data_IF_917928572058
#
_entry.id   IF_917928572058
#
_cell.length_a   1.000
_cell.length_b   1.000
_cell.length_c   1.000
_cell.angle_alpha   90.00
_cell.angle_beta   90.00
_cell.angle_gamma   90.00
#
_symmetry.space_group_name_H-M   'P 1'
#
loop_
_entity.id
_entity.type
_entity.pdbx_description
1 polymer ?
#
# COMPACT_ATOMS: atom_id res chain seq x y z
N UNK A 1 -26.84 -63.00 -21.36
CA UNK A 1 -28.00 -62.07 -20.86
C UNK A 1 -26.27 -61.67 -20.46
N UNK A 2 -26.28 -60.05 -20.55
CA UNK A 2 -25.60 -58.87 -20.39
C UNK A 2 -24.86 -58.51 -18.86
N UNK A 3 -23.94 -57.83 -19.09
CA UNK A 3 -22.86 -57.11 -19.44
C UNK A 3 -21.66 -56.96 -18.71
N UNK A 4 -20.47 -57.07 -19.58
CA UNK A 4 -19.59 -56.28 -19.91
C UNK A 4 -19.58 -54.68 -19.55
N UNK A 5 -18.43 -53.60 -19.40
CA UNK A 5 -16.93 -53.59 -19.67
C UNK A 5 -16.20 -53.13 -18.49
N UNK A 6 -14.92 -53.07 -19.03
CA UNK A 6 -14.00 -52.94 -19.88
C UNK A 6 -13.32 -51.44 -20.64
N UNK A 7 -11.58 -51.48 -20.62
CA UNK A 7 -10.87 -50.44 -21.24
C UNK A 7 -10.38 -49.80 -20.08
N UNK A 8 -8.39 -49.92 -20.42
CA UNK A 8 -7.90 -50.32 -21.22
C UNK A 8 -6.61 -49.16 -21.64
N UNK A 9 -5.51 -49.08 -21.60
CA UNK A 9 -4.69 -48.81 -22.60
C UNK A 9 -3.79 -47.55 -22.48
N UNK A 10 -2.79 -46.38 -22.65
CA UNK A 10 -1.92 -47.14 -23.18
C UNK A 10 -0.47 -46.31 -22.83
N UNK A 11 0.72 -46.79 -22.42
CA UNK A 11 2.13 -46.75 -23.32
C UNK A 11 2.67 -45.30 -22.99
N UNK A 12 3.81 -45.27 -23.11
CA UNK A 12 5.55 -45.05 -23.62
C UNK A 12 6.05 -44.31 -22.89
N UNK A 13 7.76 -44.61 -23.39
CA UNK A 13 8.66 -44.06 -23.25
C UNK A 13 9.08 -42.52 -22.84
N UNK A 14 10.03 -42.55 -21.88
CA UNK A 14 11.45 -42.78 -22.90
C UNK A 14 12.80 -42.22 -21.15
N UNK A 15 13.66 -43.04 -20.74
CA UNK A 15 14.52 -42.84 -20.27
C UNK A 15 15.29 -41.27 -20.59
N UNK A 16 15.98 -41.21 -18.69
CA UNK A 16 17.48 -41.02 -19.20
C UNK A 16 18.08 -41.00 -17.99
N UNK A 17 19.31 -41.26 -18.05
CA UNK A 17 20.36 -41.99 -17.27
C UNK A 17 21.60 -41.03 -16.54
N UNK A 18 22.08 -41.16 -14.84
CA UNK A 18 23.08 -40.85 -14.53
C UNK A 18 24.15 -40.50 -15.05
N UNK A 19 24.96 -39.38 -13.75
CA UNK A 19 25.56 -39.48 -12.66
C UNK A 19 26.59 -38.02 -12.69
N UNK A 20 27.20 -37.79 -11.49
CA UNK A 20 28.28 -37.60 -10.90
C UNK A 20 27.89 -35.72 -10.27
N UNK A 21 27.54 -35.68 -8.53
CA UNK A 21 28.86 -35.29 -8.13
C UNK A 21 29.46 -33.81 -8.48
N UNK A 22 28.66 -32.63 -7.86
CA UNK A 22 29.49 -30.89 -7.30
C UNK A 22 29.22 -30.84 -5.72
N UNK A 23 29.56 -31.20 -4.90
CA UNK A 23 29.79 -30.28 -3.52
C UNK A 23 30.49 -28.91 -4.18
N UNK A 24 29.55 -27.78 -4.33
CA UNK A 24 30.14 -26.37 -4.37
C UNK A 24 29.89 -26.27 -3.27
N UNK A 25 30.70 -25.55 -2.45
CA UNK A 25 30.46 -24.16 -0.93
C UNK A 25 29.21 -23.72 -1.14
N UNK A 26 28.80 -24.31 0.37
CA UNK A 26 27.96 -23.18 0.78
C UNK A 26 28.05 -21.57 0.98
N UNK A 27 28.05 -20.83 -0.19
CA UNK A 27 27.91 -19.58 0.45
C UNK A 27 26.61 -18.98 0.47
N UNK A 28 26.16 -18.76 1.96
CA UNK A 28 24.91 -18.15 2.28
C UNK A 28 25.10 -16.63 1.35
N UNK A 29 24.70 -16.49 0.05
CA UNK A 29 24.58 -15.15 -0.66
C UNK A 29 23.19 -15.47 -0.26
N UNK A 30 22.40 -14.56 0.26
CA UNK A 30 20.62 -14.43 0.21
C UNK A 30 20.60 -14.30 -1.37
N UNK A 31 19.37 -14.96 -1.64
CA UNK A 31 18.96 -15.11 -3.17
C UNK A 31 18.25 -14.33 -2.79
N UNK A 32 18.88 -12.96 -3.33
CA UNK A 32 18.18 -11.61 -3.36
C UNK A 32 17.02 -11.86 -4.75
N UNK A 33 15.63 -11.68 -4.45
CA UNK A 33 14.67 -11.71 -4.87
C UNK A 33 15.29 -11.02 -6.60
N UNK A 34 15.83 -11.76 -7.77
CA UNK A 34 16.50 -11.41 -8.49
C UNK A 34 15.10 -11.26 -9.68
N UNK A 35 14.76 -9.79 -9.67
CA UNK A 35 13.99 -9.14 -10.81
C UNK A 35 13.87 -9.60 -11.96
N UNK A 36 12.97 -10.11 -12.42
CA UNK A 36 13.46 -11.26 -13.98
C UNK A 36 12.89 -9.73 -15.30
N UNK A 37 12.26 -8.95 -15.12
CA UNK A 37 11.64 -8.01 -15.77
C UNK A 37 11.44 -6.93 -15.07
N UNK A 38 11.34 -5.48 -16.32
CA UNK A 38 11.30 -3.97 -15.91
C UNK A 38 9.89 -4.21 -15.29
N UNK A 39 9.45 -3.41 -14.26
CA UNK A 39 8.04 -3.21 -13.85
C UNK A 39 8.19 -1.29 -13.22
N UNK A 40 7.11 -1.07 -13.88
CA UNK A 40 6.54 0.38 -14.14
C UNK A 40 5.52 0.41 -12.42
N UNK A 41 5.58 1.19 -11.89
CA UNK A 41 4.53 1.99 -10.87
C UNK A 41 3.76 3.17 -10.99
N UNK A 42 2.83 3.61 -11.04
CA UNK A 42 2.02 4.56 -11.21
C UNK A 42 1.41 5.46 -9.93
N UNK A 43 1.33 6.34 -9.58
CA UNK A 43 0.50 6.62 -8.56
C UNK A 43 -0.01 8.08 -8.27
N UNK A 44 -0.63 8.87 -7.27
CA UNK A 44 -0.76 10.50 -6.96
C UNK A 44 0.49 11.39 -6.43
N UNK A 45 -0.01 12.27 -6.36
CA UNK A 45 1.03 13.13 -5.51
C UNK A 45 2.34 13.53 -6.23
N UNK A 46 1.75 14.83 -7.55
CA UNK A 46 2.93 15.10 -8.28
C UNK A 46 3.36 14.03 -9.49
N UNK A 47 2.39 13.36 -10.02
CA UNK A 47 1.78 12.03 -10.89
C UNK A 47 3.36 11.33 -10.90
N UNK A 48 3.42 10.36 -9.71
CA UNK A 48 4.74 9.89 -9.92
C UNK A 48 4.60 8.58 -10.99
N UNK A 49 5.98 8.28 -11.73
CA UNK A 49 6.12 6.87 -11.87
C UNK A 49 7.44 6.66 -11.65
N UNK A 50 7.57 4.91 -11.21
CA UNK A 50 8.52 4.87 -10.48
C UNK A 50 8.86 3.83 -12.25
N UNK A 51 10.02 3.40 -12.37
CA UNK A 51 10.65 2.70 -13.27
C UNK A 51 11.68 1.82 -12.79
N UNK A 52 11.51 0.42 -12.14
CA UNK A 52 12.53 -0.31 -12.21
C UNK A 52 13.31 -1.35 -12.97
N UNK A 53 14.11 -1.52 -13.04
CA UNK A 53 14.82 -2.22 -14.53
C UNK A 53 15.20 -4.02 -13.30
N UNK A 54 15.24 -4.82 -14.23
CA UNK A 54 15.97 -6.38 -13.40
C UNK A 54 17.16 -6.32 -12.78
N UNK A 55 18.49 -5.01 -13.36
CA UNK A 55 19.95 -4.89 -13.25
C UNK A 55 19.93 -4.21 -11.89
N UNK A 56 18.71 -3.75 -11.31
CA UNK A 56 18.76 -3.07 -10.08
C UNK A 56 19.01 -1.33 -10.33
N UNK A 57 18.58 -1.10 -11.56
CA UNK A 57 18.74 0.19 -11.72
C UNK A 57 16.96 0.78 -12.04
N UNK A 58 16.90 1.93 -11.74
CA UNK A 58 15.81 2.50 -12.02
C UNK A 58 15.53 4.10 -12.51
N UNK A 59 14.62 4.41 -12.57
CA UNK A 59 13.77 5.53 -12.79
C UNK A 59 12.76 6.31 -11.79
N UNK A 60 12.63 7.37 -10.98
CA UNK A 60 11.27 8.08 -10.63
C UNK A 60 10.87 9.44 -11.54
N UNK A 61 9.89 9.67 -12.46
CA UNK A 61 9.66 10.36 -12.92
C UNK A 61 8.12 11.01 -11.89
N UNK A 62 8.57 12.72 -11.89
CA UNK A 62 7.54 13.72 -10.96
C UNK A 62 6.91 14.31 -12.25
N UNK A 63 5.70 14.85 -12.16
CA UNK A 63 4.67 15.42 -13.06
C UNK A 63 3.99 16.93 -12.19
N UNK A 64 3.66 17.72 -13.02
CA UNK A 64 2.73 18.96 -12.22
C UNK A 64 1.34 18.21 -12.38
N UNK A 65 1.30 18.00 -13.72
CA UNK A 65 -0.28 16.86 -14.00
C UNK A 65 -0.45 15.86 -15.02
N UNK A 66 -1.48 15.05 -14.69
CA UNK A 66 -1.14 13.48 -15.04
C UNK A 66 -1.31 13.40 -16.71
N UNK A 67 -1.41 14.91 -17.57
CA UNK A 67 -2.22 15.13 -18.87
C UNK A 67 -0.78 15.61 -19.40
N UNK A 68 0.48 15.66 -18.64
CA UNK A 68 1.69 16.68 -19.18
C UNK A 68 2.73 15.24 -19.68
N UNK A 69 3.06 15.83 -20.75
CA UNK A 69 4.07 14.74 -21.50
C UNK A 69 5.19 14.81 -21.27
N UNK A 70 5.75 15.81 -20.32
CA UNK A 70 7.04 15.48 -20.15
C UNK A 70 7.16 15.98 -18.59
N UNK A 71 7.73 15.12 -18.07
CA UNK A 71 7.93 14.89 -16.66
C UNK A 71 9.03 16.52 -16.01
N UNK A 72 8.41 16.62 -15.08
CA UNK A 72 9.26 18.24 -14.42
C UNK A 72 10.41 18.01 -13.62
N UNK A 73 10.65 16.16 -13.39
CA UNK A 73 11.95 15.87 -13.27
C UNK A 73 11.26 14.38 -13.16
N UNK A 74 13.47 14.30 -13.71
CA UNK A 74 13.20 12.43 -13.14
C UNK A 74 14.32 12.11 -12.56
N UNK A 75 14.44 11.46 -11.79
CA UNK A 75 15.29 10.80 -10.62
C UNK A 75 16.09 9.68 -11.45
N UNK A 76 17.32 9.70 -11.23
CA UNK A 76 17.94 8.16 -11.52
C UNK A 76 18.29 7.43 -10.34
N UNK A 77 17.78 5.79 -10.05
CA UNK A 77 18.35 5.45 -8.83
C UNK A 77 18.93 4.17 -9.56
N UNK A 78 19.98 3.29 -8.21
CA UNK A 78 20.12 2.47 -8.09
C UNK A 78 19.03 2.22 -6.88
N UNK A 79 18.89 0.16 -6.87
CA UNK A 79 18.29 0.12 -5.83
C UNK A 79 18.43 -0.96 -5.24
N UNK A 80 18.49 -1.62 -3.97
CA UNK A 80 18.25 -2.91 -4.03
C UNK A 80 17.54 -3.52 -2.49
N UNK A 81 17.31 -4.43 -2.21
CA UNK A 81 16.68 -5.42 -0.98
C UNK A 81 17.39 -5.44 0.18
N UNK A 82 16.47 -4.50 1.36
CA UNK A 82 17.35 -4.45 2.47
C UNK A 82 17.07 -5.99 2.79
N UNK A 83 18.12 -7.12 3.16
CA UNK A 83 18.24 -8.47 4.09
C UNK A 83 16.93 -9.18 3.81
N UNK A 84 16.33 -9.38 2.86
CA UNK A 84 15.14 -10.27 2.37
C UNK A 84 14.06 -9.26 2.87
N UNK A 85 13.34 -8.05 3.66
CA UNK A 85 13.28 -7.53 4.64
C UNK A 85 11.34 -7.55 3.47
N UNK A 86 11.60 -7.41 2.20
CA UNK A 86 10.72 -6.79 1.12
C UNK A 86 10.51 -5.13 1.09
N UNK A 87 11.98 -4.49 1.96
CA UNK A 87 12.27 -3.27 2.11
C UNK A 87 13.01 -2.95 0.34
N UNK A 88 12.58 -2.08 -0.32
CA UNK A 88 13.68 -1.37 -1.00
C UNK A 88 14.39 -0.19 -0.61
N UNK A 89 15.84 -0.51 -0.52
CA UNK A 89 16.36 0.62 -0.54
C UNK A 89 17.12 1.72 -2.05
N UNK A 90 16.52 2.72 -2.31
CA UNK A 90 17.08 3.53 -3.35
C UNK A 90 17.90 4.44 -3.33
N UNK A 91 19.31 4.38 -4.00
CA UNK A 91 20.11 5.50 -4.33
C UNK A 91 20.07 6.32 -5.56
N UNK A 92 19.82 7.65 -4.91
CA UNK A 92 19.36 8.68 -6.10
C UNK A 92 21.50 8.71 -7.21
N UNK A 93 21.41 8.24 -8.13
CA UNK A 93 22.33 7.95 -8.93
C UNK A 93 22.03 9.61 -10.24
N UNK A 94 21.53 10.20 -10.18
CA UNK A 94 21.13 11.50 -11.02
C UNK A 94 19.94 11.78 -10.94
N UNK A 95 19.78 13.01 -11.17
CA UNK A 95 18.74 14.31 -11.30
C UNK A 95 18.56 14.58 -12.84
N UNK A 96 17.35 15.14 -14.01
CA UNK A 96 17.02 15.78 -14.67
C UNK A 96 15.90 16.65 -14.81
N UNK A 97 16.21 17.89 -15.03
CA UNK A 97 17.06 18.69 -15.11
C UNK A 97 18.31 18.70 -13.80
N UNK A 98 19.57 18.58 -13.86
CA UNK A 98 20.40 18.54 -12.97
C UNK A 98 20.45 19.81 -12.01
N UNK A 99 19.86 21.00 -12.43
CA UNK A 99 19.54 22.22 -11.99
C UNK A 99 18.39 22.50 -11.51
N UNK A 100 17.59 21.70 -11.43
CA UNK A 100 16.59 21.86 -10.75
C UNK A 100 16.37 22.34 -8.90
N UNK A 101 16.13 23.24 -8.31
CA UNK A 101 16.73 23.88 -7.04
C UNK A 101 15.72 22.95 -5.77
N UNK A 102 15.08 22.23 -6.28
CA UNK A 102 14.47 21.30 -5.06
C UNK A 102 14.22 19.95 -5.04
N UNK A 103 15.40 19.05 -6.51
CA UNK A 103 15.68 18.11 -6.68
C UNK A 103 16.79 17.24 -5.91
N UNK A 104 16.47 15.77 -5.24
CA UNK A 104 17.46 15.52 -4.21
C UNK A 104 18.53 15.31 -4.88
N UNK A 105 19.57 15.27 -3.27
CA UNK A 105 21.06 15.25 -3.90
C UNK A 105 21.25 13.80 -4.06
N UNK A 106 22.76 13.76 -5.03
CA UNK A 106 23.16 12.70 -5.78
C UNK A 106 23.52 11.55 -4.41
N UNK A 107 23.45 10.68 -3.74
CA UNK A 107 23.41 9.74 -3.08
C UNK A 107 23.15 9.38 -2.01
N UNK A 108 21.80 10.50 -1.78
CA UNK A 108 20.42 10.55 -1.43
C UNK A 108 20.06 9.35 -1.31
N UNK A 109 19.34 8.90 -0.18
CA UNK A 109 19.00 7.29 -0.19
C UNK A 109 17.31 7.62 0.59
N UNK A 110 16.50 6.63 -0.56
CA UNK A 110 14.83 6.59 -0.17
C UNK A 110 14.64 5.15 0.33
N UNK A 111 13.90 5.13 1.14
CA UNK A 111 13.28 3.68 1.08
C UNK A 111 11.51 3.19 1.06
N UNK A 112 11.32 2.18 0.49
CA UNK A 112 9.87 1.47 0.05
C UNK A 112 9.62 0.28 0.02
N UNK A 113 8.34 0.39 0.40
CA UNK A 113 7.89 -1.18 0.30
C UNK A 113 7.46 -1.79 -0.49
N UNK A 114 8.35 -2.54 -1.88
CA UNK A 114 7.76 -3.33 -2.75
C UNK A 114 6.87 -4.90 -2.40
N UNK A 115 5.36 -4.57 -2.67
CA UNK A 115 4.57 -6.00 -3.12
C UNK A 115 4.63 -6.11 -4.44
N UNK A 116 5.47 -7.30 -5.53
CA UNK A 116 5.42 -7.88 -6.18
C UNK A 116 4.67 -7.78 -7.38
N UNK A 117 4.35 -6.93 -8.23
CA UNK A 117 2.77 -7.14 -9.13
C UNK A 117 1.80 -6.34 -8.50
N UNK A 118 1.90 -5.91 -7.74
CA UNK A 118 0.66 -5.08 -6.74
C UNK A 118 1.23 -3.93 -6.99
N UNK A 119 2.47 -2.85 -6.30
CA UNK A 119 2.35 -1.92 -5.59
C UNK A 119 3.70 -1.63 -5.19
N UNK A 120 4.03 -0.19 -5.04
CA UNK A 120 5.42 0.37 -4.55
C UNK A 120 4.68 2.01 -3.03
N UNK A 121 5.43 1.30 -1.99
CA UNK A 121 4.63 2.59 -1.10
C UNK A 121 6.47 2.75 -1.05
N UNK A 122 6.87 4.17 -1.25
CA UNK A 122 7.60 5.07 -0.98
C UNK A 122 7.55 6.11 0.19
N UNK A 123 8.50 6.07 1.11
CA UNK A 123 8.63 7.46 2.20
C UNK A 123 9.65 8.38 1.04
N UNK A 124 8.71 9.46 0.98
CA UNK A 124 9.49 10.50 -0.06
C UNK A 124 10.82 11.11 1.13
N UNK A 125 11.66 11.69 0.18
CA UNK A 125 13.16 12.52 0.27
C UNK A 125 12.44 13.58 1.28
N UNK A 126 12.60 13.50 2.27
CA UNK A 126 11.74 15.05 2.89
C UNK A 126 10.12 15.09 2.87
N UNK A 127 9.00 14.66 2.85
CA UNK A 127 7.68 14.60 2.73
C UNK A 127 7.37 13.73 3.91
N UNK A 128 6.05 14.49 4.12
CA UNK A 128 5.21 14.11 5.31
C UNK A 128 3.94 12.70 4.87
N UNK A 129 4.03 12.67 3.70
CA UNK A 129 3.31 11.66 3.65
C UNK A 129 3.45 10.39 2.74
N UNK A 130 2.87 9.30 3.00
CA UNK A 130 3.63 7.54 2.09
C UNK A 130 3.11 8.26 0.49
N UNK A 131 4.23 7.69 -0.31
CA UNK A 131 3.76 7.47 -1.78
C UNK A 131 3.29 6.40 -2.47
N UNK A 132 1.85 6.14 -2.51
CA UNK A 132 1.74 4.64 -3.21
C UNK A 132 1.86 4.94 -4.50
N UNK A 133 2.00 3.87 -5.24
CA UNK A 133 2.02 3.48 -6.68
C UNK A 133 1.54 1.97 -6.74
N UNK A 134 0.81 2.15 -7.84
CA UNK A 134 0.39 0.44 -8.58
C UNK A 134 1.23 0.12 -9.64
N UNK A 135 1.20 -0.74 -9.50
CA UNK A 135 2.18 -1.38 -11.09
C UNK A 135 1.03 -0.64 -12.06
N UNK A 136 1.72 -0.63 -12.93
CA UNK A 136 0.79 0.59 -14.36
C UNK A 136 1.00 -0.41 -15.39
N UNK A 137 -0.26 -0.34 -16.04
CA UNK A 137 -0.60 -1.54 -16.65
C UNK A 137 -2.00 -1.70 -17.23
N UNK A 138 -2.51 -2.46 -17.93
CA UNK A 138 -3.88 -2.86 -18.33
C UNK A 138 -4.64 -2.14 -16.87
N UNK A 139 -6.09 -1.90 -17.68
CA UNK A 139 -7.50 -1.64 -16.67
C UNK A 139 -7.90 -3.00 -16.25
N UNK A 140 -8.72 -3.03 -15.23
CA UNK A 140 -8.95 -4.12 -14.65
C UNK A 140 -10.20 -4.97 -15.64
N UNK A 141 -9.52 -6.00 -15.88
CA UNK A 141 -10.44 -6.83 -17.09
C UNK A 141 -11.63 -7.86 -16.22
N UNK A 142 -11.75 -7.63 -15.15
CA UNK A 142 -13.59 -8.17 -14.45
C UNK A 142 -13.36 -7.17 -13.09
N UNK A 143 -14.84 -7.23 -12.92
CA UNK A 143 -15.24 -6.71 -11.74
C UNK A 143 -14.49 -6.98 -10.56
N UNK A 144 -14.55 -6.13 -9.69
CA UNK A 144 -13.35 -6.69 -8.44
C UNK A 144 -14.23 -5.74 -7.30
N UNK A 145 -13.74 -6.25 -6.32
CA UNK A 145 -14.66 -5.81 -4.63
C UNK A 145 -13.10 -5.62 -4.09
N UNK A 146 -12.44 -4.62 -3.34
CA UNK A 146 -11.38 -4.03 -2.36
C UNK A 146 -11.94 -3.47 -0.97
N UNK A 147 -10.64 -3.78 -0.01
CA UNK A 147 -11.07 -3.14 1.10
C UNK A 147 -10.46 -1.60 0.74
N UNK A 148 -10.22 -0.84 1.44
CA UNK A 148 -9.74 0.63 1.04
C UNK A 148 -9.54 0.95 2.34
N UNK A 149 -8.10 1.60 2.10
CA UNK A 149 -7.89 2.56 4.13
C UNK A 149 -7.84 3.93 2.88
N UNK A 150 -7.74 4.95 3.89
CA UNK A 150 -7.41 6.24 3.95
C UNK A 150 -6.08 6.46 4.42
N UNK A 151 -4.66 6.53 2.85
CA UNK A 151 -3.64 7.08 3.04
C UNK A 151 -3.28 8.12 3.21
N UNK A 152 -4.13 9.35 2.85
CA UNK A 152 -3.80 10.31 2.90
C UNK A 152 -5.20 11.76 3.15
N UNK A 153 -5.55 12.40 4.08
CA UNK A 153 -6.59 12.91 4.44
C UNK A 153 -6.15 14.29 4.34
N UNK A 154 -7.62 14.87 4.27
CA UNK A 154 -7.59 16.27 3.70
C UNK A 154 -7.61 17.09 5.37
N UNK A 155 -7.33 18.33 5.33
CA UNK A 155 -6.75 19.25 6.15
C UNK A 155 -8.04 19.13 8.00
N UNK A 156 -9.09 18.48 7.76
CA UNK A 156 -9.50 18.57 9.22
C UNK A 156 -9.64 16.38 9.41
N UNK A 157 -8.82 15.80 9.09
CA UNK A 157 -8.75 14.50 9.31
C UNK A 157 -8.91 13.60 10.92
N UNK A 158 -9.93 14.18 11.68
CA UNK A 158 -9.96 13.84 13.49
C UNK A 158 -10.26 12.00 13.21
N UNK A 159 -9.55 11.25 13.72
CA UNK A 159 -9.89 10.17 14.07
C UNK A 159 -10.64 9.79 14.93
N UNK A 160 -10.80 10.39 15.88
CA UNK A 160 -12.08 10.66 16.98
C UNK A 160 -13.42 11.16 16.70
N UNK A 161 -13.46 11.13 15.28
CA UNK A 161 -14.74 12.29 14.79
C UNK A 161 -15.78 10.19 14.34
N UNK A 162 -17.33 10.50 14.84
CA UNK A 162 -18.11 9.77 13.89
C UNK A 162 -18.41 9.77 12.71
N UNK A 163 -17.97 11.12 12.11
CA UNK A 163 -18.76 11.39 10.44
C UNK A 163 -17.42 11.34 9.95
N UNK A 164 -15.96 10.70 10.21
CA UNK A 164 -14.93 10.68 9.48
C UNK A 164 -14.72 9.32 9.09
N UNK A 165 -15.06 9.35 7.54
CA UNK A 165 -14.41 7.92 7.14
C UNK A 165 -12.70 7.84 6.87
N UNK A 166 -12.46 6.25 7.37
CA UNK A 166 -11.51 5.85 7.31
C UNK A 166 -10.90 4.56 6.39
N UNK A 167 -11.81 4.13 6.64
CA UNK A 167 -12.07 2.85 5.84
C UNK A 167 -12.86 1.82 5.35
N UNK A 168 -13.05 0.99 4.60
CA UNK A 168 -14.05 0.18 4.02
C UNK A 168 -14.36 -0.56 2.75
N UNK A 169 -15.22 -0.50 2.15
CA UNK A 169 -15.22 -1.34 0.87
C UNK A 169 -15.43 -0.74 -0.22
N UNK A 170 -14.70 -0.66 -1.37
CA UNK A 170 -15.15 -0.02 -2.70
C UNK A 170 -15.21 -1.36 -3.99
N UNK A 171 -16.22 -0.87 -4.45
CA UNK A 171 -16.30 -2.14 -6.01
C UNK A 171 -16.20 -1.50 -7.00
N UNK A 172 -15.32 -2.05 -7.96
CA UNK A 172 -15.56 -1.81 -9.66
C UNK A 172 -16.12 -2.51 -10.68
N UNK A 173 -16.89 -2.16 -11.59
CA UNK A 173 -17.36 -2.80 -12.41
C UNK A 173 -16.96 -2.22 -13.73
N UNK A 174 -16.48 -3.43 -14.55
CA UNK A 174 -15.93 -3.30 -15.86
C UNK A 174 -16.97 -2.30 -16.76
N UNK A 175 -17.91 -3.01 -16.60
CA UNK A 175 -19.05 -3.11 -18.19
C UNK A 175 -19.46 -1.91 -18.18
N UNK A 176 -19.90 -1.11 -16.49
CA UNK A 176 -20.17 0.45 -17.01
C UNK A 176 -18.94 1.35 -16.65
N UNK A 177 -17.53 1.07 -16.17
CA UNK A 177 -16.49 1.58 -16.07
C UNK A 177 -16.91 2.24 -14.53
N UNK A 178 -17.68 1.67 -13.99
CA UNK A 178 -17.65 2.76 -12.22
C UNK A 178 -17.23 1.80 -11.28
N UNK A 179 -16.47 2.55 -10.92
CA UNK A 179 -16.20 2.58 -9.63
C UNK A 179 -16.96 3.18 -8.30
N UNK A 180 -17.16 2.36 -7.08
CA UNK A 180 -18.24 2.88 -6.32
C UNK A 180 -17.43 2.35 -4.48
N UNK A 181 -18.01 3.70 -3.78
CA UNK A 181 -17.69 3.54 -2.16
C UNK A 181 -18.87 2.61 -2.26
N UNK A 182 -18.65 1.48 -1.36
CA UNK A 182 -19.97 0.69 -0.69
C UNK A 182 -19.99 0.95 0.33
N UNK A 183 -19.17 1.06 1.21
CA UNK A 183 -19.50 0.95 2.67
C UNK A 183 -17.65 2.06 2.93
N UNK A 184 -18.38 2.33 4.72
CA UNK A 184 -17.43 3.60 4.54
C UNK A 184 -17.75 3.39 6.18
N UNK A 185 -16.44 3.63 7.05
CA UNK A 185 -16.63 3.21 9.08
C UNK A 185 -15.65 4.32 9.44
N UNK A 186 -16.35 4.82 10.02
CA UNK A 186 -15.70 5.54 11.61
C UNK A 186 -14.44 4.61 12.41
N UNK A 187 -13.05 5.20 12.61
CA UNK A 187 -12.43 4.41 13.92
C UNK A 187 -12.65 4.69 15.27
N UNK A 188 -13.79 5.22 15.66
CA UNK A 188 -14.54 5.14 16.79
C UNK A 188 -15.10 4.10 17.41
N UNK A 189 -15.52 4.35 18.53
CA UNK A 189 -15.64 2.80 19.64
C UNK A 189 -16.88 2.13 18.80
N UNK A 190 -16.70 0.91 18.28
CA UNK A 190 -17.57 -0.11 17.85
C UNK A 190 -17.74 0.00 16.31
N UNK A 191 -16.62 0.86 15.98
CA UNK A 191 -16.55 1.25 14.46
C UNK A 191 -18.00 0.92 13.32
N UNK A 192 -18.78 2.10 13.76
CA UNK A 192 -19.73 2.86 13.01
C UNK A 192 -19.29 2.85 11.75
N UNK A 193 -20.61 2.43 10.68
CA UNK A 193 -21.45 2.62 9.46
C UNK A 193 -21.40 3.89 9.47
N UNK A 194 -20.82 4.50 8.65
CA UNK A 194 -21.09 5.78 7.96
C UNK A 194 -22.25 5.89 6.63
N UNK A 195 -23.43 6.89 6.68
CA UNK A 195 -23.69 6.23 5.67
C UNK A 195 -23.53 7.06 4.48
N UNK A 196 -23.27 6.12 3.32
CA UNK A 196 -22.41 6.68 1.82
C UNK A 196 -23.98 7.21 1.18
N UNK A 197 -23.97 8.88 1.75
CA UNK A 197 -25.06 9.75 0.81
C UNK A 197 -24.62 10.36 -0.92
N UNK A 198 -25.37 9.71 -1.27
CA UNK A 198 -25.35 10.04 -2.71
C UNK A 198 -24.19 9.18 -3.32
N UNK A 199 -24.23 9.31 -4.68
CA UNK A 199 -23.69 8.60 -5.64
C UNK A 199 -22.11 8.72 -5.39
N UNK A 200 -21.21 8.32 -4.42
CA UNK A 200 -19.80 8.35 -4.58
C UNK A 200 -19.47 7.60 -5.94
N UNK A 201 -19.87 7.59 -6.84
CA UNK A 201 -19.26 6.70 -8.48
C UNK A 201 -18.40 7.12 -9.11
N UNK A 202 -17.46 6.68 -9.67
CA UNK A 202 -16.46 7.53 -10.30
C UNK A 202 -16.83 6.67 -11.82
N UNK A 203 -17.53 7.20 -12.55
CA UNK A 203 -17.79 6.81 -13.74
C UNK A 203 -16.61 7.65 -15.19
N UNK A 204 -16.09 6.72 -15.76
CA UNK A 204 -14.99 7.37 -16.38
C UNK A 204 -14.73 6.17 -17.50
N UNK A 205 -13.71 6.34 -18.41
CA UNK A 205 -13.22 6.11 -19.59
C UNK A 205 -11.51 5.38 -18.58
N UNK A 206 -10.94 3.96 -18.56
CA UNK A 206 -10.13 3.59 -17.75
C UNK A 206 -8.81 3.50 -19.50
N UNK A 207 -7.60 4.26 -19.20
CA UNK A 207 -6.96 3.79 -19.94
C UNK A 207 -5.16 3.21 -19.59
N UNK A 208 -4.92 2.28 -19.76
CA UNK A 208 -3.18 2.35 -19.22
C UNK A 208 -3.99 2.05 -17.82
N UNK A 209 -4.56 1.61 -17.11
CA UNK A 209 -4.86 1.66 -15.49
C UNK A 209 -5.10 2.87 -14.82
N UNK A 210 -5.39 4.03 -15.81
CA UNK A 210 -5.60 5.40 -15.47
C UNK A 210 -7.40 5.79 -16.01
N UNK A 211 -8.06 5.92 -14.63
CA UNK A 211 -9.39 6.30 -14.84
C UNK A 211 -9.67 8.13 -14.49
N UNK A 212 -9.83 8.92 -15.13
CA UNK A 212 -9.84 10.29 -14.64
C UNK A 212 -11.56 10.39 -14.87
N UNK A 213 -12.16 11.42 -13.87
CA UNK A 213 -12.92 11.63 -13.62
C UNK A 213 -13.47 13.15 -13.65
N UNK A 214 -13.90 13.97 -14.55
CA UNK A 214 -14.04 15.81 -14.71
C UNK A 214 -15.57 15.48 -14.76
N UNK A 215 -16.16 16.94 -13.73
CA UNK A 215 -17.28 17.39 -13.40
C UNK A 215 -16.83 18.88 -14.20
N UNK A 216 -18.06 18.87 -15.25
CA UNK A 216 -18.06 20.25 -16.28
C UNK A 216 -16.71 20.43 -16.70
N UNK A 217 -15.70 19.82 -16.95
CA UNK A 217 -14.52 19.88 -17.62
C UNK A 217 -12.88 20.49 -16.42
N UNK A 218 -13.44 20.01 -15.42
CA UNK A 218 -12.65 19.90 -13.90
C UNK A 218 -12.61 18.72 -13.33
N UNK A 219 -11.07 18.48 -13.09
CA UNK A 219 -11.07 17.30 -12.50
C UNK A 219 -10.83 17.01 -11.12
N UNK A 220 -11.88 16.13 -10.99
CA UNK A 220 -12.35 15.80 -9.32
C UNK A 220 -11.84 14.05 -8.63
N UNK A 221 -11.51 13.88 -9.61
CA UNK A 221 -11.07 11.97 -8.96
C UNK A 221 -10.04 11.52 -10.27
N UNK A 222 -9.24 11.33 -9.72
CA UNK A 222 -8.32 10.41 -10.20
C UNK A 222 -7.99 9.12 -10.16
N UNK A 223 -8.06 8.03 -10.75
CA UNK A 223 -8.02 6.42 -10.45
C UNK A 223 -7.29 5.66 -10.60
N UNK A 224 -6.11 5.71 -9.88
CA UNK A 224 -5.15 4.02 -10.78
C UNK A 224 -5.47 2.88 -10.24
N UNK A 225 -5.40 2.40 -11.17
CA UNK A 225 -6.49 0.56 -11.33
C UNK A 225 -5.21 -0.66 -11.63
N UNK A 226 -5.05 -1.36 -11.12
CA UNK A 226 -4.73 -2.30 -11.52
C UNK A 226 -5.37 -3.66 -12.21
N UNK A 227 -5.05 -4.42 -13.22
CA UNK A 227 -5.59 -5.71 -13.63
C UNK A 227 -6.17 -6.73 -12.44
N UNK A 228 -5.21 -6.51 -11.40
CA UNK A 228 -5.57 -7.62 -10.51
C UNK A 228 -6.79 -6.73 -9.18
N UNK A 229 -7.64 -5.69 -9.53
CA UNK A 229 -8.42 -5.12 -8.45
C UNK A 229 -7.74 -4.55 -7.07
N UNK A 230 -6.83 -4.08 -7.25
CA UNK A 230 -6.09 -3.13 -6.57
C UNK A 230 -6.79 -1.36 -7.03
N UNK A 231 -6.90 -0.67 -6.11
CA UNK A 231 -6.99 0.73 -6.73
C UNK A 231 -5.78 1.91 -5.56
N UNK A 232 -5.99 3.14 -5.98
CA UNK A 232 -5.70 3.85 -5.38
C UNK A 232 -7.04 5.09 -6.35
N UNK A 233 -7.78 6.12 -5.57
CA UNK A 233 -8.42 7.24 -6.00
C UNK A 233 -7.84 8.10 -4.59
N UNK A 234 -7.52 9.29 -6.12
CA UNK A 234 -7.13 10.86 -5.35
C UNK A 234 -8.01 11.65 -5.50
N UNK A 235 -8.76 12.73 -5.18
CA UNK A 235 -9.85 13.41 -5.44
C UNK A 235 -9.01 14.52 -5.30
N UNK A 236 -9.50 15.49 -5.81
CA UNK A 236 -9.21 17.25 -6.21
C UNK A 236 -10.42 17.87 -5.36
N UNK A 237 -10.27 19.18 -4.78
CA UNK A 237 -10.54 19.96 -4.29
C UNK A 237 -10.12 21.63 -4.67
N UNK A 238 -11.42 22.29 -5.13
CA UNK A 238 -11.16 23.53 -5.65
C UNK A 238 -10.55 24.40 -4.22
N UNK A 239 -9.32 24.98 -4.38
CA UNK A 239 -9.22 26.15 -3.50
C UNK A 239 -10.06 27.51 -4.06
N UNK A 240 -11.07 27.83 -3.39
CA UNK A 240 -11.47 29.02 -3.78
C UNK A 240 -11.26 30.20 -3.71
N UNK A 241 -9.69 30.32 -3.07
CA UNK A 241 -9.37 31.54 -2.69
C UNK A 241 -8.14 31.59 -4.15
N UNK A 242 -7.51 30.53 -4.36
CA UNK A 242 -6.23 30.72 -5.20
C UNK A 242 -7.26 30.60 -7.09
N UNK A 243 -8.41 29.58 -6.58
CA UNK A 243 -9.00 29.41 -7.76
C UNK A 243 -8.28 27.76 -8.79
N UNK A 244 -7.63 27.34 -8.09
CA UNK A 244 -6.30 26.01 -8.59
C UNK A 244 -7.15 24.63 -7.61
N UNK A 245 -6.67 23.83 -8.36
CA UNK A 245 -7.29 22.55 -7.83
C UNK A 245 -6.25 21.81 -6.60
N UNK A 246 -6.24 21.78 -5.86
CA UNK A 246 -5.53 21.24 -4.62
C UNK A 246 -6.01 19.55 -4.98
N UNK A 247 -4.95 18.84 -4.38
CA UNK A 247 -5.22 17.34 -3.84
C UNK A 247 -6.01 17.33 -2.35
N UNK A 248 -6.54 16.40 -2.61
CA UNK A 248 -7.78 16.61 -1.30
C UNK A 248 -7.32 14.78 -0.46
N UNK A 249 -7.87 14.09 -0.50
CA UNK A 249 -7.90 12.32 0.15
C UNK A 249 -7.28 12.05 -1.09
N UNK A 250 -6.65 10.97 -0.51
CA UNK A 250 -6.04 9.89 -1.20
C UNK A 250 -6.52 8.48 -0.20
N UNK A 251 -7.37 7.51 -0.85
CA UNK A 251 -7.55 5.97 -0.16
C UNK A 251 -6.46 5.30 -1.45
N UNK A 252 -5.85 3.83 -0.57
CA UNK A 252 -5.60 3.06 -1.02
C UNK A 252 -6.10 1.80 -0.60
N UNK A 253 -6.97 0.80 -2.32
CA UNK A 253 -7.64 -0.52 -2.21
C UNK A 253 -6.97 -1.22 -2.31
N UNK A 254 -7.15 -2.18 -2.23
CA UNK A 254 -6.37 -3.53 -2.17
C UNK A 254 -7.74 -5.05 -2.30
N UNK A 255 -7.71 -5.93 -3.05
CA UNK A 255 -8.18 -6.93 -3.40
C UNK A 255 -8.78 -7.92 -2.26
N UNK A 256 -10.23 -7.85 -2.25
CA UNK A 256 -10.81 -7.82 -0.92
C UNK A 256 -10.89 -9.56 -0.86
N UNK A 257 -10.19 -9.93 0.51
CA UNK A 257 -9.95 -11.54 0.43
C UNK A 257 -10.58 -11.68 2.14
N UNK A 258 -11.35 -12.95 2.24
CA UNK A 258 -11.79 -13.45 3.44
C UNK A 258 -10.72 -14.46 3.77
N UNK A 259 -10.00 -13.99 4.98
CA UNK A 259 -8.99 -14.97 5.14
C UNK A 259 -9.14 -15.06 6.74
N UNK A 260 -8.46 -15.89 7.47
CA UNK A 260 -8.82 -16.51 9.09
C UNK A 260 -7.84 -15.47 9.87
N UNK A 261 -8.29 -15.40 11.05
CA UNK A 261 -6.99 -14.56 12.12
C UNK A 261 -5.39 -15.29 12.33
N UNK A 262 -5.75 -16.84 12.18
CA UNK A 262 -4.71 -17.82 12.52
C UNK A 262 -3.64 -17.21 10.93
N UNK A 263 -4.59 -16.73 9.95
CA UNK A 263 -3.07 -16.42 8.99
C UNK A 263 -2.74 -15.20 9.29
N UNK A 264 -2.95 -14.64 10.14
CA UNK A 264 -1.84 -13.36 10.49
C UNK A 264 -0.19 -13.78 11.53
N UNK A 265 -0.61 -15.60 12.19
CA UNK A 265 0.58 -15.53 12.83
C UNK A 265 1.66 -15.96 11.57
N UNK A 266 3.05 -14.55 12.40
CA UNK A 266 4.06 -14.47 12.08
C UNK A 266 4.52 -13.04 12.17
N UNK A 267 5.71 -12.58 11.41
CA UNK A 267 6.32 -11.70 11.65
C UNK A 267 6.05 -10.60 10.37
N UNK A 268 5.93 -9.27 10.36
CA UNK A 268 5.40 -8.33 9.77
C UNK A 268 6.70 -7.00 9.96
N UNK A 269 6.89 -6.59 8.20
CA UNK A 269 7.78 -5.46 8.44
C UNK A 269 7.06 -4.24 7.77
N UNK A 270 7.04 -3.19 7.54
CA UNK A 270 6.00 -2.15 7.35
C UNK A 270 6.72 -0.93 7.46
N UNK A 271 5.93 0.03 6.67
CA UNK A 271 5.94 1.51 7.51
C UNK A 271 4.75 1.57 8.00
N UNK A 272 4.71 2.66 9.27
CA UNK A 272 4.13 3.29 9.89
C UNK A 272 4.18 4.83 9.11
N UNK A 273 2.62 5.32 9.03
CA UNK A 273 2.64 6.64 8.68
C UNK A 273 1.55 7.06 9.80
N UNK A 274 2.15 8.57 10.33
CA UNK A 274 1.28 9.63 10.96
C UNK A 274 0.66 10.67 10.27
N UNK A 275 -0.73 10.88 9.68
CA UNK A 275 -0.45 12.09 9.47
C UNK A 275 -0.87 13.17 10.25
N UNK A 276 -0.15 14.14 10.26
CA UNK A 276 0.22 15.43 11.11
C UNK A 276 -0.67 16.15 11.38
N UNK A 277 -1.47 16.61 12.11
CA UNK A 277 -2.48 17.71 12.49
C UNK A 277 -2.06 19.11 11.72
N UNK A 278 -1.22 19.01 10.78
CA UNK A 278 -1.45 20.27 10.25
C UNK A 278 0.11 19.83 8.82
N UNK A 279 0.12 19.70 7.58
CA UNK A 279 0.96 19.40 6.58
C UNK A 279 2.24 20.07 6.25
N UNK A 280 2.41 21.09 7.94
CA UNK A 280 3.55 21.75 8.06
C UNK A 280 4.42 21.47 9.23
N UNK A 281 4.17 20.49 9.92
CA UNK A 281 4.19 19.91 11.47
C UNK A 281 5.75 19.26 10.75
N UNK A 282 7.23 19.53 11.17
CA UNK A 282 8.33 18.76 11.52
C UNK A 282 8.34 17.11 12.19
N UNK A 283 7.25 17.49 12.27
CA UNK A 283 6.90 16.01 13.14
C UNK A 283 5.59 15.04 12.47
N UNK A 284 6.32 15.05 11.36
CA UNK A 284 5.02 13.92 10.62
C UNK A 284 6.36 12.74 10.74
N UNK A 285 5.90 11.36 11.59
CA UNK A 285 6.51 10.78 12.29
C UNK A 285 6.01 9.62 10.92
N UNK A 286 6.63 9.85 9.81
CA UNK A 286 6.59 8.57 9.03
C UNK A 286 8.47 7.53 9.33
N UNK A 287 7.67 6.35 9.94
CA UNK A 287 9.16 5.45 10.46
C UNK A 287 8.79 4.03 9.65
N UNK A 288 9.93 3.34 10.05
CA UNK A 288 9.58 1.70 9.81
C UNK A 288 9.22 0.73 11.34
N UNK A 289 8.18 -0.01 11.02
CA UNK A 289 8.24 -0.81 12.30
C UNK A 289 8.40 -2.42 11.48
N UNK A 290 8.41 -3.22 12.81
CA UNK A 290 8.23 -4.39 12.95
C UNK A 290 7.13 -4.89 13.93
N UNK A 291 6.43 -6.11 13.62
CA UNK A 291 5.46 -6.40 14.10
C UNK A 291 5.29 -8.26 14.32
N UNK A 292 5.14 -8.58 15.00
CA UNK A 292 5.12 -10.25 15.17
C UNK A 292 3.83 -10.64 16.24
N UNK A 293 2.56 -11.23 15.19
CA UNK A 293 1.08 -11.97 15.65
C UNK A 293 1.44 -13.03 15.75
N UNK A 294 0.33 -13.55 17.30
CA UNK A 294 0.04 -14.98 17.03
C UNK A 294 -0.97 -15.58 16.67
N UNK A 295 -1.70 -16.46 16.58
CA UNK A 295 -2.58 -17.30 16.09
C UNK A 295 -3.89 -16.90 16.30
N UNK A 296 -3.69 -15.73 17.44
CA UNK A 296 -5.53 -15.34 18.03
C UNK A 296 -5.45 -13.63 17.34
N UNK A 297 -4.52 -13.11 16.82
CA UNK A 297 -4.41 -12.11 16.64
C UNK A 297 -4.13 -10.55 17.21
N UNK A 298 -3.15 -11.59 18.44
CA UNK A 298 -2.22 -10.57 19.31
C UNK A 298 -0.71 -10.45 18.80
N UNK A 299 -0.46 -9.12 18.38
CA UNK A 299 0.32 -8.16 18.00
C UNK A 299 1.71 -7.65 18.93
N UNK A 300 2.95 -7.73 18.51
CA UNK A 300 4.11 -6.84 19.61
C UNK A 300 5.17 -6.37 18.43
N UNK A 301 4.82 -5.22 18.14
CA UNK A 301 5.67 -4.08 17.59
C UNK A 301 6.88 -3.15 17.90
N UNK A 302 8.09 -3.15 17.05
CA UNK A 302 8.67 -1.88 17.94
C UNK A 302 9.23 -0.94 16.18
N UNK A 303 9.31 -0.15 16.72
CA UNK A 303 9.76 0.58 15.73
C UNK A 303 11.48 0.58 15.29
N UNK A 304 11.38 0.74 13.81
CA UNK A 304 13.00 0.18 13.49
C UNK A 304 13.80 1.70 13.32
N UNK A 305 14.89 1.70 14.25
CA UNK A 305 15.78 3.13 14.12
C UNK A 305 16.80 3.03 13.08
N UNK A 306 17.05 2.13 12.66
CA UNK A 306 17.75 1.72 11.33
C UNK A 306 17.42 0.62 10.08
N UNK A 307 16.89 1.03 9.09
CA UNK A 307 16.76 0.23 8.21
C UNK A 307 17.84 -0.82 7.50
N UNK A 308 18.70 -0.22 7.17
CA UNK A 308 19.71 -1.67 6.69
C UNK A 308 20.99 -1.33 7.82
N UNK A 309 21.28 -2.03 9.16
CA UNK A 309 21.09 -3.92 8.97
C UNK A 309 19.52 -4.13 9.95
N UNK A 310 18.54 -3.04 9.70
CA UNK A 310 17.54 -3.88 10.29
C UNK A 310 17.87 -3.76 11.85
N UNK A 311 17.72 -2.61 12.41
CA UNK A 311 17.96 -1.81 13.91
C UNK A 311 16.94 -2.06 14.89
N UNK A 312 15.77 -2.44 16.10
CA UNK A 312 14.73 -2.36 16.07
C UNK A 312 14.93 -1.15 17.38
N UNK A 313 13.90 -0.50 17.83
CA UNK A 313 14.35 0.51 19.20
C UNK A 313 13.96 -0.21 20.54
N UNK A 314 13.55 0.29 21.14
CA UNK A 314 13.71 -0.35 22.81
C UNK A 314 11.99 -0.17 22.66
N UNK A 315 11.58 0.71 22.23
CA UNK A 315 9.58 1.14 22.47
C UNK A 315 8.97 0.04 21.61
N UNK A 316 8.32 -0.34 22.19
CA UNK A 316 7.18 -1.32 21.48
C UNK A 316 5.44 -1.12 22.20
N UNK A 317 4.73 -1.04 21.19
CA UNK A 317 3.46 -1.65 21.16
C UNK A 317 2.43 -2.57 20.92
N UNK A 318 1.19 -2.88 21.88
CA UNK A 318 0.75 -4.01 21.32
C UNK A 318 -0.26 -3.80 20.58
N UNK A 319 -0.95 -4.70 19.54
CA UNK A 319 -1.90 -4.82 18.71
C UNK A 319 -2.93 -6.22 18.82
N UNK A 320 -3.80 -5.90 19.33
CA UNK A 320 -5.39 -6.54 19.71
C UNK A 320 -5.77 -6.54 18.56
N UNK A 321 -6.20 -7.80 17.72
CA UNK A 321 -7.12 -7.78 16.54
C UNK A 321 -8.30 -9.09 16.75
N UNK A 322 -8.99 -8.92 16.02
CA UNK A 322 -10.44 -9.83 16.31
C UNK A 322 -10.94 -9.68 14.91
N UNK A 323 -11.61 -10.36 14.11
CA UNK A 323 -12.59 -10.33 13.21
C UNK A 323 -13.74 -9.64 13.75
N UNK A 324 -14.13 -8.97 12.52
CA UNK A 324 -15.15 -7.55 12.64
C UNK A 324 -16.46 -8.05 11.65
N UNK A 325 -17.68 -7.63 12.00
CA UNK A 325 -18.52 -7.31 11.60
C UNK A 325 -18.87 -6.69 10.18
N UNK A 326 -18.10 -5.53 10.04
CA UNK A 326 -17.77 -4.33 9.36
C UNK A 326 -17.60 -4.76 8.11
N UNK A 327 -17.36 -6.08 7.77
CA UNK A 327 -17.41 -6.92 6.74
C UNK A 327 -16.11 -7.80 6.28
N UNK A 328 -16.70 -8.85 5.07
CA UNK A 328 -15.42 -9.63 5.09
C UNK A 328 -14.32 -9.45 4.61
N UNK A 329 -13.02 -9.85 5.41
CA UNK A 329 -11.82 -9.17 5.42
C UNK A 329 -11.38 -8.28 6.24
N UNK A 330 -12.05 -7.28 6.94
CA UNK A 330 -11.44 -6.41 7.93
C UNK A 330 -11.80 -7.10 9.38
N UNK A 331 -10.41 -7.01 10.01
CA UNK A 331 -10.25 -7.10 11.56
C UNK A 331 -10.26 -6.28 12.57
N UNK A 332 -10.80 -5.83 13.36
CA UNK A 332 -10.70 -4.53 14.24
C UNK A 332 -10.17 -5.11 15.70
N UNK A 333 -9.96 -4.02 16.42
CA UNK A 333 -9.72 -3.90 17.77
C UNK A 333 -8.43 -2.90 18.31
N UNK A 334 -7.67 -2.84 18.99
CA UNK A 334 -6.91 -1.78 19.88
C UNK A 334 -5.20 -2.30 19.50
N UNK A 335 -4.72 -0.75 19.73
CA UNK A 335 -3.28 -0.56 19.34
C UNK A 335 -3.23 0.14 20.76
N UNK A 336 -2.61 -0.19 21.64
CA UNK A 336 -1.85 0.22 23.01
C UNK A 336 -0.72 0.48 22.75
N UNK A 337 -0.19 1.39 23.17
CA UNK A 337 1.59 1.83 23.81
C UNK A 337 1.91 2.64 25.19
N UNK A 338 2.59 1.57 25.71
CA UNK A 338 2.76 1.72 27.04
C UNK A 338 2.76 3.51 27.24
N UNK A 339 2.17 4.26 28.49
CA UNK A 339 2.21 5.46 29.25
C UNK A 339 0.62 6.08 28.48
N UNK A 340 0.81 5.68 27.23
CA UNK A 340 -0.58 6.40 26.36
C UNK A 340 -1.83 5.35 26.49
N UNK A 341 -3.25 6.18 25.61
CA UNK A 341 -4.23 5.99 25.55
C UNK A 341 -3.81 4.65 24.32
N UNK A 342 -5.10 3.67 24.64
CA UNK A 342 -5.52 2.66 23.80
C UNK A 342 -6.84 3.27 22.67
N UNK A 343 -6.18 2.95 21.23
CA UNK A 343 -6.39 4.20 20.20
C UNK A 343 -6.87 2.76 19.02
N UNK A 344 -8.16 2.79 18.77
CA UNK A 344 -8.62 2.11 17.73
C UNK A 344 -7.95 1.77 16.58
N UNK A 345 -8.20 0.60 15.83
CA UNK A 345 -7.17 -0.09 14.89
C UNK A 345 -8.24 -0.79 13.93
N UNK A 346 -8.26 -0.91 12.36
CA UNK A 346 -9.05 -1.98 12.18
C UNK A 346 -7.89 -1.97 10.34
N UNK A 347 -7.79 -3.26 10.22
CA UNK A 347 -6.24 -3.85 9.78
C UNK A 347 -7.52 -4.90 8.23
N UNK A 348 -6.60 -5.14 7.29
CA UNK A 348 -7.12 -5.89 6.08
C UNK A 348 -5.67 -6.77 5.73
N UNK A 349 -5.98 -7.93 6.05
CA UNK A 349 -5.32 -8.76 6.09
C UNK A 349 -5.22 -9.69 4.47
N UNK A 350 -4.66 -9.74 3.94
CA UNK A 350 -4.21 -10.24 2.27
C UNK A 350 -3.17 -11.28 2.00
N UNK A 351 -3.48 -12.39 1.98
CA UNK A 351 -2.55 -13.51 1.34
C UNK A 351 -2.26 -13.42 0.20
N UNK A 352 -1.04 -14.03 -0.06
CA UNK A 352 -0.21 -14.21 -1.34
C UNK A 352 -0.77 -13.14 -2.21
N UNK A 353 -0.43 -12.03 -2.34
CA UNK A 353 -1.59 -10.83 -2.81
C UNK A 353 -0.91 -10.92 -4.40
N UNK A 354 -2.17 -10.91 -5.45
CA UNK A 354 -1.79 -11.38 -6.79
C UNK A 354 -0.48 -12.14 -7.25
N UNK A 355 -0.85 -13.41 -6.99
CA UNK A 355 -0.16 -14.72 -7.01
C UNK A 355 1.43 -14.17 -6.76
N UNK A 356 1.28 -13.31 -6.07
CA UNK A 356 3.00 -12.91 -5.11
C UNK A 356 2.88 -13.72 -4.27
N UNK A 357 4.45 -14.28 -3.46
CA UNK A 357 4.35 -15.31 -2.37
C UNK A 357 4.36 -14.18 -1.08
N UNK A 358 3.62 -12.73 -1.29
CA UNK A 358 3.53 -12.08 -0.10
C UNK A 358 2.73 -11.69 0.18
N UNK A 359 2.39 -11.88 1.66
CA UNK A 359 1.43 -12.10 2.56
C UNK A 359 1.41 -10.48 3.08
N UNK A 360 0.34 -9.62 3.08
CA UNK A 360 0.41 -8.32 3.18
C UNK A 360 -0.82 -7.79 4.62
N UNK A 361 -0.57 -6.65 5.29
CA UNK A 361 -1.27 -6.33 6.61
C UNK A 361 -1.20 -4.79 6.29
N UNK A 362 -2.78 -4.39 6.11
CA UNK A 362 -3.17 -2.91 5.72
C UNK A 362 -4.17 -2.52 7.07
N UNK A 363 -3.44 -1.62 7.99
CA UNK A 363 -3.82 -1.01 8.94
C UNK A 363 -4.09 0.49 8.85
N UNK A 364 -5.44 1.20 9.50
CA UNK A 364 -5.67 2.20 9.22
C UNK A 364 -5.95 2.41 11.43
N UNK A 365 -6.04 3.36 11.91
CA UNK A 365 -6.05 3.52 13.30
C UNK A 365 -5.86 4.80 13.83
N UNK A 366 -6.33 5.39 15.24
CA UNK A 366 -5.85 6.64 16.06
C UNK A 366 -4.71 6.67 16.62
N UNK A 367 -4.00 8.01 16.57
CA UNK A 367 -2.88 8.48 17.30
C UNK A 367 -3.14 8.02 18.70
N UNK A 368 -1.97 7.15 19.23
CA UNK A 368 -2.55 6.99 20.68
C UNK A 368 -2.14 8.02 21.79
N UNK A 369 -0.82 9.13 21.06
CA UNK A 369 -0.51 10.04 21.79
C UNK A 369 -1.59 10.57 21.84
N UNK A 370 -2.16 11.19 20.62
CA UNK A 370 -3.18 12.18 20.60
C UNK A 370 -4.30 12.23 21.80
N UNK A 371 -4.88 11.00 21.50
CA UNK A 371 -6.06 10.32 22.75
C UNK A 371 -5.19 11.31 24.20
N UNK A 372 -4.00 10.65 24.43
CA UNK A 372 -4.12 10.57 25.79
C UNK A 372 -3.77 11.77 26.38
N UNK A 373 -3.18 13.33 25.08
CA UNK A 373 -3.01 14.66 25.34
C UNK A 373 -4.66 15.51 24.98
N UNK A 374 -5.35 14.20 24.78
CA UNK A 374 -7.34 15.32 25.00
C UNK A 374 -7.22 16.17 23.99
N UNK A 375 -6.18 16.38 23.11
CA UNK A 375 -6.12 16.84 21.93
C UNK A 375 -7.64 17.26 21.35
N UNK A 376 -8.35 18.48 20.64
CA UNK A 376 -9.24 18.43 20.14
C UNK A 376 -9.37 18.05 18.87
N UNK A 377 -8.41 17.48 18.28
CA UNK A 377 -7.94 16.82 16.93
C UNK A 377 -6.99 15.08 17.41
N UNK A 378 -7.98 13.68 16.87
CA UNK A 378 -6.85 12.89 17.06
C UNK A 378 -6.40 12.73 15.70
N UNK A 379 -4.44 12.23 15.17
CA UNK A 379 -4.19 11.95 14.02
C UNK A 379 -4.37 10.57 13.91
N UNK A 380 -4.94 10.12 12.28
CA UNK A 380 -4.97 8.98 11.77
C UNK A 380 -3.42 8.35 12.00
N UNK A 381 -3.49 7.22 12.10
CA UNK A 381 -1.91 6.23 11.53
C UNK A 381 -2.46 5.03 10.72
N UNK A 382 -1.59 4.99 9.56
CA UNK A 382 -1.35 3.70 8.62
C UNK A 382 -0.37 2.96 8.84
N UNK A 383 -1.03 1.92 8.30
CA UNK A 383 0.10 0.53 8.95
C UNK A 383 0.07 0.29 7.10
N UNK A 384 1.47 0.08 6.61
CA UNK A 384 1.43 -0.95 5.51
C UNK A 384 2.80 -1.80 6.01
N UNK A 385 2.85 -3.27 6.20
CA UNK A 385 3.60 -4.44 6.14
C UNK A 385 3.17 -5.50 5.62
N UNK A 386 4.42 -6.24 5.49
CA UNK A 386 4.89 -7.20 4.41
C UNK A 386 5.20 -8.28 5.08
N UNK A 387 4.61 -9.70 5.45
CA UNK A 387 5.32 -10.56 5.94
C UNK A 387 6.53 -11.40 5.42
N UNK A 388 7.17 -11.77 6.93
CA UNK A 388 8.67 -11.81 6.54
C UNK A 388 8.52 -13.68 6.31
N UNK A 389 9.19 -14.36 5.38
CA UNK A 389 9.37 -16.00 5.44
C UNK A 389 9.87 -16.43 7.08
#
# INVERSE_FOLDING_TARGET
MKKTFGIGGVCLLAALSFFYYGCSSSGDGGDSIARTETITYSGPGSFMKATLNADGTGSIEIREMHTDVDPLMTVAVDFEEVDDTGVLEFTVTGVDPEDIDDGPTIGAKAHAIEILGFGLFMLPLGGDEILPMLTAGDCATEDFTANWIQAQGGGDSDASSEDRDFFGTFSYDISENTGEVTSKNALTDGFPDIAVEGQESITGSCENGLMSLEEDGDPVALMFLTDNGGAIVQTFELNEETEEFETGSAIVAFPKQVNSIEGLEGTFRGILFQGGENNNSEDANNFFVEMTFDDAGQGTGRQVTQVNPWETGDDAATISLAASDIGDGWYTGTLDVPDEASANIACSFIENIEDSTTDALLCVGQSPGDLAEASDQVGAINFLMVKQD
#
